data_IF_650283613954
#
_entry.id   IF_650283613954
#
_cell.length_a   1.000
_cell.length_b   1.000
_cell.length_c   1.000
_cell.angle_alpha   90.00
_cell.angle_beta   90.00
_cell.angle_gamma   90.00
#
_symmetry.space_group_name_H-M   'P 1'
#
loop_
_entity.id
_entity.type
_entity.pdbx_description
1 polymer ?
#
# COMPACT_ATOMS: atom_id res chain seq x y z
N UNK A 1 -5.02 -12.11 -21.53
CA UNK A 1 -3.99 -11.31 -22.22
C UNK A 1 -3.04 -11.97 -21.43
N UNK A 2 -1.63 -12.16 -21.49
CA UNK A 2 0.13 -12.44 -21.39
C UNK A 2 0.81 -11.52 -20.78
N UNK A 3 0.51 -10.97 -19.75
CA UNK A 3 1.18 -9.79 -18.52
C UNK A 3 2.75 -10.01 -18.69
N UNK A 4 3.01 -11.28 -18.92
CA UNK A 4 4.58 -11.56 -18.78
C UNK A 4 5.44 -11.39 -20.14
N UNK A 5 4.50 -10.99 -21.34
CA UNK A 5 4.49 -11.04 -22.66
C UNK A 5 4.54 -9.33 -23.37
N UNK A 6 5.42 -8.83 -23.84
CA UNK A 6 5.14 -7.50 -24.36
C UNK A 6 3.55 -6.86 -24.66
N UNK A 7 3.29 -5.66 -24.18
CA UNK A 7 2.16 -5.12 -25.03
C UNK A 7 2.24 -3.40 -25.34
N UNK A 8 1.06 -3.37 -25.67
CA UNK A 8 0.99 -1.86 -26.50
C UNK A 8 0.41 -1.13 -25.23
N UNK A 9 0.47 -0.42 -24.45
CA UNK A 9 0.03 0.52 -23.49
C UNK A 9 -0.69 2.22 -24.30
N UNK A 10 -2.10 2.42 -23.93
CA UNK A 10 -2.51 3.62 -23.90
C UNK A 10 -3.06 3.62 -22.91
N UNK A 11 -3.53 5.23 -22.45
CA UNK A 11 -4.52 5.91 -21.30
C UNK A 11 -5.02 6.83 -21.55
N UNK A 12 -6.15 6.90 -20.76
CA UNK A 12 -7.08 7.81 -20.31
C UNK A 12 -7.49 7.67 -19.06
N UNK A 13 -8.16 9.03 -18.85
CA UNK A 13 -8.86 9.29 -17.48
C UNK A 13 -10.10 9.52 -17.83
N UNK A 14 -10.55 8.51 -16.54
CA UNK A 14 -12.62 9.36 -17.07
C UNK A 14 -12.69 9.94 -15.48
N UNK A 15 -13.70 11.41 -15.79
CA UNK A 15 -14.23 11.85 -14.35
C UNK A 15 -15.49 10.86 -13.95
N UNK A 16 -14.80 10.90 -12.05
CA UNK A 16 -16.10 10.03 -11.77
C UNK A 16 -17.07 10.59 -11.25
N UNK A 17 -18.31 9.96 -10.99
CA UNK A 17 -18.89 10.85 -10.22
C UNK A 17 -19.24 10.51 -8.89
N UNK A 18 -18.93 10.96 -7.71
CA UNK A 18 -18.72 10.99 -6.38
C UNK A 18 -19.90 10.32 -5.89
N UNK A 19 -20.83 10.17 -6.39
CA UNK A 19 -22.21 9.54 -5.48
C UNK A 19 -22.70 8.45 -6.63
N UNK A 20 -22.77 8.25 -7.32
CA UNK A 20 -22.97 6.86 -8.70
C UNK A 20 -21.76 5.92 -8.84
N UNK A 21 -20.05 6.71 -8.07
CA UNK A 21 -19.08 5.92 -8.80
C UNK A 21 -19.02 5.45 -10.03
N UNK A 22 -19.89 6.21 -10.79
CA UNK A 22 -19.49 6.00 -12.29
C UNK A 22 -19.07 7.28 -12.98
N UNK A 23 -18.15 6.84 -14.49
CA UNK A 23 -17.33 7.53 -15.31
C UNK A 23 -18.30 8.12 -15.98
N UNK A 24 -18.29 9.41 -16.24
CA UNK A 24 -19.09 10.29 -16.95
C UNK A 24 -18.39 10.98 -18.16
N UNK A 25 -17.08 11.39 -17.85
CA UNK A 25 -16.44 12.31 -19.10
C UNK A 25 -15.24 11.37 -19.33
N UNK A 26 -14.40 11.23 -20.07
CA UNK A 26 -12.93 11.54 -20.85
C UNK A 26 -12.17 12.29 -21.12
N UNK A 27 -10.20 12.60 -20.38
CA UNK A 27 -9.72 13.44 -20.89
C UNK A 27 -8.17 12.02 -21.38
N UNK A 28 -7.57 13.25 -22.41
CA UNK A 28 -6.33 12.05 -22.71
C UNK A 28 -4.93 12.19 -21.89
N UNK A 29 -4.88 11.34 -21.66
CA UNK A 29 -3.46 11.76 -20.98
C UNK A 29 -2.31 11.36 -21.64
N UNK A 30 -1.17 12.59 -21.66
CA UNK A 30 -0.25 12.52 -22.54
C UNK A 30 0.84 11.76 -22.14
N UNK A 31 1.23 11.41 -20.36
CA UNK A 31 2.10 11.19 -19.70
C UNK A 31 1.94 11.26 -18.13
N UNK A 32 2.70 10.85 -17.15
CA UNK A 32 2.77 10.66 -15.69
C UNK A 32 3.22 9.44 -15.17
N UNK A 33 2.62 9.24 -13.79
CA UNK A 33 3.27 8.41 -13.36
C UNK A 33 1.65 8.46 -11.94
N UNK A 34 1.93 6.50 -11.46
CA UNK A 34 0.92 6.71 -9.94
C UNK A 34 1.85 5.89 -8.67
N UNK A 35 1.95 6.26 -8.26
CA UNK A 35 2.76 5.69 -6.61
C UNK A 35 1.62 5.12 -5.98
N UNK A 36 1.82 4.15 -5.36
CA UNK A 36 1.43 3.33 -4.62
C UNK A 36 2.22 2.83 -3.42
N UNK A 37 1.81 2.75 -1.89
CA UNK A 37 2.86 1.96 -1.12
C UNK A 37 1.44 0.77 -0.27
N UNK A 38 2.10 0.11 0.63
CA UNK A 38 1.64 -0.73 1.47
C UNK A 38 0.48 -0.17 2.45
N UNK A 39 0.99 0.92 2.77
CA UNK A 39 -0.29 1.57 3.79
C UNK A 39 -1.55 2.03 3.54
N UNK A 40 -1.63 1.88 1.80
CA UNK A 40 -2.88 2.41 1.57
C UNK A 40 -2.94 3.77 1.37
N UNK A 41 -2.64 4.61 2.28
CA UNK A 41 -2.54 6.30 2.21
C UNK A 41 -1.75 6.65 0.84
N UNK A 42 -0.80 6.72 1.25
CA UNK A 42 0.08 7.31 -0.04
C UNK A 42 -0.06 6.84 -1.97
N UNK A 43 -1.29 6.75 -2.10
CA UNK A 43 -1.67 6.75 -3.19
C UNK A 43 -1.59 7.90 -4.17
N UNK A 44 -0.83 8.09 -4.93
CA UNK A 44 -1.17 9.58 -5.80
C UNK A 44 -1.01 9.15 -7.53
N UNK A 45 -1.57 10.45 -8.04
CA UNK A 45 -0.67 10.03 -9.48
C UNK A 45 -0.43 11.96 -9.85
N UNK A 46 0.65 11.77 -10.94
CA UNK A 46 0.88 12.82 -11.63
C UNK A 46 0.43 12.77 -12.93
N UNK A 47 -0.76 13.51 -13.51
CA UNK A 47 -0.68 13.08 -14.35
C UNK A 47 -0.65 14.70 -15.62
N UNK A 48 0.14 14.12 -16.78
CA UNK A 48 -0.20 15.03 -18.04
C UNK A 48 -1.44 15.26 -19.05
N UNK A 49 -2.13 16.19 -19.32
CA UNK A 49 -3.26 15.74 -19.76
C UNK A 49 -3.54 17.59 -20.25
N UNK A 50 -4.52 17.28 -21.70
CA UNK A 50 -4.47 18.67 -22.35
C UNK A 50 -5.95 18.72 -22.04
N UNK A 51 -6.66 20.24 -21.60
CA UNK A 51 -8.24 20.83 -21.40
C UNK A 51 -8.74 19.82 -20.16
N UNK A 52 -8.06 19.50 -19.30
CA UNK A 52 -8.40 19.62 -17.94
C UNK A 52 -9.30 20.62 -17.28
N UNK A 53 -10.54 20.26 -16.71
CA UNK A 53 -11.17 21.93 -15.71
C UNK A 53 -10.43 22.02 -14.73
N UNK A 54 -10.84 23.43 -14.24
CA UNK A 54 -10.37 24.11 -13.75
C UNK A 54 -11.52 23.90 -12.14
N UNK A 55 -11.47 22.76 -11.92
CA UNK A 55 -12.43 22.52 -10.84
C UNK A 55 -11.51 21.26 -9.94
N UNK A 56 -11.61 20.60 -9.30
CA UNK A 56 -11.16 19.16 -7.87
C UNK A 56 -12.57 18.15 -8.50
N UNK A 57 -11.98 17.19 -8.99
CA UNK A 57 -13.18 16.24 -9.45
C UNK A 57 -12.59 15.03 -8.78
N UNK A 58 -13.31 13.87 -9.07
CA UNK A 58 -12.82 12.70 -9.05
C UNK A 58 -12.70 11.91 -9.91
N UNK A 59 -11.64 11.31 -10.56
CA UNK A 59 -10.95 11.04 -11.54
C UNK A 59 -10.42 9.61 -11.52
N UNK A 60 -10.68 8.35 -12.58
CA UNK A 60 -10.20 7.24 -12.76
C UNK A 60 -9.06 7.26 -13.76
N UNK A 61 -8.03 6.82 -13.90
CA UNK A 61 -6.80 6.45 -14.66
C UNK A 61 -6.79 4.91 -14.75
N UNK A 62 -7.34 4.62 -16.80
CA UNK A 62 -7.58 3.37 -17.13
C UNK A 62 -5.89 3.50 -18.00
N UNK A 63 -5.02 1.97 -18.00
CA UNK A 63 -4.97 1.43 -18.93
C UNK A 63 -5.37 0.44 -19.95
N UNK A 64 -5.31 1.03 -21.53
CA UNK A 64 -5.80 0.06 -22.59
C UNK A 64 -4.73 -0.49 -22.58
N UNK A 65 -4.69 -1.95 -22.40
CA UNK A 65 -3.57 -2.54 -22.58
C UNK A 65 -3.78 -3.86 -24.25
N UNK A 66 -3.11 -3.75 -25.13
CA UNK A 66 -3.46 -4.59 -26.45
C UNK A 66 -2.12 -5.51 -26.68
N UNK A 67 -2.72 -6.47 -27.23
CA UNK A 67 -1.30 -7.88 -27.34
C UNK A 67 -2.13 -8.48 -28.14
N UNK A 68 -1.53 -9.21 -29.73
CA UNK A 68 -1.84 -10.41 -30.50
C UNK A 68 -3.58 -9.90 -31.18
N UNK A 69 -4.16 -8.86 -30.82
CA UNK A 69 -5.35 -8.47 -31.31
C UNK A 69 -6.65 -8.72 -30.00
N UNK A 70 -5.87 -9.30 -28.73
CA UNK A 70 -6.56 -9.28 -27.52
C UNK A 70 -6.47 -7.87 -26.86
N UNK A 71 -7.52 -7.50 -26.27
CA UNK A 71 -7.46 -5.80 -25.88
C UNK A 71 -8.00 -6.10 -24.08
N UNK A 72 -7.53 -5.48 -23.21
CA UNK A 72 -7.70 -5.14 -21.60
C UNK A 72 -7.97 -3.90 -21.62
N UNK A 73 -8.84 -4.03 -20.08
CA UNK A 73 -8.90 -2.08 -19.75
C UNK A 73 -9.05 -2.21 -18.29
N UNK A 74 -7.36 -2.04 -17.61
CA UNK A 74 -7.43 -1.87 -16.60
C UNK A 74 -7.53 -1.00 -15.80
N UNK A 75 -8.36 -0.38 -15.04
CA UNK A 75 -8.31 0.41 -13.88
C UNK A 75 -7.00 0.70 -13.36
N UNK A 76 -6.14 1.62 -12.91
CA UNK A 76 -4.87 1.85 -12.86
C UNK A 76 -5.15 2.47 -11.43
N UNK A 77 -6.09 3.74 -10.87
CA UNK A 77 -5.93 4.20 -10.02
C UNK A 77 -7.39 5.04 -10.20
N UNK A 78 -8.03 5.28 -8.65
CA UNK A 78 -9.15 6.10 -8.44
C UNK A 78 -9.04 7.24 -7.61
N UNK A 79 -8.93 8.32 -7.65
CA UNK A 79 -8.67 9.67 -6.96
C UNK A 79 -9.19 10.84 -6.92
N UNK A 80 -8.18 11.78 -6.50
CA UNK A 80 -9.20 13.39 -6.08
C UNK A 80 -8.27 14.31 -6.87
N UNK A 81 -8.54 14.46 -8.18
CA UNK A 81 -7.45 15.71 -9.04
C UNK A 81 -7.65 17.29 -8.61
N UNK A 82 -6.74 17.82 -8.39
CA UNK A 82 -6.53 19.28 -8.28
C UNK A 82 -6.57 19.74 -9.02
N UNK A 83 -7.24 21.30 -8.71
CA UNK A 83 -7.06 22.13 -10.12
C UNK A 83 -5.97 22.60 -11.04
N UNK A 84 -5.87 22.10 -11.93
CA UNK A 84 -4.15 21.29 -12.84
C UNK A 84 -3.45 23.07 -12.51
N UNK A 85 -2.03 23.06 -12.86
CA UNK A 85 -1.15 23.62 -13.64
C UNK A 85 -0.93 24.23 -14.83
N UNK A 86 -1.23 25.39 -15.27
CA UNK A 86 -0.96 25.40 -16.58
C UNK A 86 -0.09 26.06 -16.93
N UNK A 87 0.65 25.40 -17.62
CA UNK A 87 1.59 25.66 -18.74
C UNK A 87 1.55 25.74 -20.38
N UNK A 88 1.83 27.21 -20.96
CA UNK A 88 1.39 27.99 -22.13
C UNK A 88 2.54 27.89 -22.24
N UNK A 89 3.04 26.88 -23.69
CA UNK A 89 3.92 26.59 -24.42
C UNK A 89 3.43 27.39 -26.09
N UNK A 90 3.24 28.62 -26.19
CA UNK A 90 3.20 28.83 -27.67
C UNK A 90 1.81 28.61 -28.35
N UNK A 91 0.95 28.84 -27.57
CA UNK A 91 -0.54 28.60 -27.70
C UNK A 91 -1.00 26.90 -27.65
N UNK A 92 0.24 26.18 -27.32
CA UNK A 92 -0.57 25.12 -26.73
C UNK A 92 -0.81 24.81 -25.12
N UNK A 93 -1.57 24.51 -24.52
CA UNK A 93 -2.04 24.61 -22.84
C UNK A 93 -1.77 22.74 -22.77
N UNK A 94 -0.83 22.10 -21.59
CA UNK A 94 -0.27 21.40 -21.21
C UNK A 94 -0.59 21.74 -19.98
N UNK A 95 -1.46 20.87 -19.24
CA UNK A 95 -1.89 20.41 -17.45
C UNK A 95 -0.98 19.28 -17.15
N UNK A 96 -0.31 19.75 -15.97
CA UNK A 96 0.19 19.11 -14.83
C UNK A 96 -0.80 18.38 -13.78
N UNK A 97 -1.63 17.63 -13.44
CA UNK A 97 -2.72 17.72 -12.44
C UNK A 97 -1.94 16.34 -11.33
N UNK A 98 -1.93 16.92 -10.03
CA UNK A 98 -1.84 16.13 -9.29
C UNK A 98 -3.20 15.27 -8.67
N UNK A 99 -3.07 14.21 -8.21
CA UNK A 99 -4.08 13.33 -8.33
C UNK A 99 -3.89 12.46 -6.55
N UNK A 100 -4.97 13.02 -5.66
CA UNK A 100 -4.73 12.02 -4.40
C UNK A 100 -5.56 10.81 -4.29
N UNK A 101 -5.81 10.16 -3.06
CA UNK A 101 -6.10 9.02 -2.78
C UNK A 101 -7.61 9.27 -2.46
N UNK A 102 -9.04 8.09 -3.00
CA UNK A 102 -9.82 8.34 -2.14
C UNK A 102 -10.44 8.61 -0.74
N UNK A 103 -8.75 8.00 -0.13
CA UNK A 103 -8.74 8.29 1.41
C UNK A 103 -8.36 9.73 1.95
N UNK A 104 -8.36 10.42 1.31
CA UNK A 104 -8.33 12.06 1.42
C UNK A 104 -8.83 12.88 2.07
N UNK A 105 -10.27 12.29 2.05
CA UNK A 105 -10.98 12.84 2.82
C UNK A 105 -11.12 12.86 3.92
N UNK A 106 -11.00 11.61 4.61
CA UNK A 106 -10.88 10.86 5.88
C UNK A 106 -9.35 11.34 6.41
N UNK A 107 -8.56 11.58 5.55
CA UNK A 107 -7.21 12.60 6.36
C UNK A 107 -7.43 13.92 6.73
N UNK A 108 -8.34 14.65 5.78
CA UNK A 108 -8.88 15.95 6.03
C UNK A 108 -9.74 16.10 7.23
N UNK A 109 -10.03 15.17 8.34
CA UNK A 109 -10.88 15.75 9.44
C UNK A 109 -10.37 15.05 10.49
N UNK A 110 -10.30 16.27 11.32
CA UNK A 110 -9.65 15.61 12.49
C UNK A 110 -10.93 15.68 13.40
N UNK A 111 -10.87 13.86 14.19
CA UNK A 111 -11.42 13.70 15.33
C UNK A 111 -11.88 14.49 16.63
N UNK A 112 -12.74 14.08 16.90
CA UNK A 112 -13.38 15.25 18.17
C UNK A 112 -12.45 15.35 18.82
N UNK A 113 -12.25 15.89 20.01
CA UNK A 113 -11.54 16.05 21.32
C UNK A 113 -12.13 15.00 22.15
N UNK A 114 -11.38 14.30 22.39
CA UNK A 114 -11.70 13.05 23.55
C UNK A 114 -12.58 11.73 22.54
N UNK A 115 -12.65 12.28 21.27
CA UNK A 115 -13.20 10.33 20.45
C UNK A 115 -12.35 9.08 21.35
N UNK A 116 -13.36 8.29 21.16
CA UNK A 116 -12.04 6.95 21.32
C UNK A 116 -13.01 5.81 20.42
N UNK A 117 -12.21 5.33 19.73
CA UNK A 117 -12.65 3.34 19.68
C UNK A 117 -12.78 2.62 21.19
N UNK A 118 -14.25 2.12 21.37
CA UNK A 118 -14.05 1.57 22.25
C UNK A 118 -14.03 -0.19 22.17
N UNK A 119 -13.44 -0.26 23.12
CA UNK A 119 -13.27 -1.71 23.61
C UNK A 119 -15.07 -2.50 23.24
N UNK A 120 -14.36 -4.06 22.66
CA UNK A 120 -15.29 -5.03 22.52
C UNK A 120 -16.20 -4.64 21.30
N UNK A 121 -15.78 -3.62 20.56
CA UNK A 121 -16.56 -3.22 19.26
C UNK A 121 -16.04 -3.90 17.87
N UNK A 122 -16.65 -5.03 17.05
CA UNK A 122 -15.97 -5.26 15.78
C UNK A 122 -15.63 -4.44 15.14
N UNK A 123 -13.72 -4.08 14.92
CA UNK A 123 -13.09 -3.00 14.17
C UNK A 123 -13.78 -2.90 12.92
N UNK A 124 -14.76 -3.79 11.85
CA UNK A 124 -15.01 -3.46 10.36
C UNK A 124 -16.57 -2.12 11.21
N UNK A 125 -17.27 -2.17 11.91
CA UNK A 125 -18.23 -1.21 12.18
C UNK A 125 -17.64 -0.14 12.76
N UNK A 126 -16.24 -0.17 13.04
CA UNK A 126 -15.61 1.59 13.26
C UNK A 126 -14.80 1.93 11.94
N UNK A 127 -13.93 1.23 11.51
CA UNK A 127 -13.85 1.36 10.17
C UNK A 127 -14.61 1.94 9.48
N UNK A 128 -15.55 1.28 8.75
CA UNK A 128 -16.91 1.41 7.64
C UNK A 128 -17.46 3.04 8.63
N UNK A 129 -17.55 3.64 9.46
CA UNK A 129 -17.94 4.76 10.27
C UNK A 129 -16.86 5.65 9.78
N UNK A 130 -15.89 5.66 9.96
CA UNK A 130 -14.61 6.61 10.11
C UNK A 130 -14.20 6.87 8.20
N UNK A 131 -15.00 5.64 7.69
CA UNK A 131 -14.40 6.19 6.15
C UNK A 131 -15.27 6.16 5.15
N UNK A 132 -16.92 6.30 6.21
CA UNK A 132 -17.90 7.03 5.14
C UNK A 132 -17.92 8.18 4.69
N UNK A 133 -17.29 9.40 5.48
CA UNK A 133 -16.88 10.48 4.89
C UNK A 133 -16.12 10.22 3.35
N UNK A 134 -15.60 9.66 3.21
CA UNK A 134 -14.90 9.41 1.64
C UNK A 134 -15.49 9.22 0.32
N UNK A 135 -17.23 9.12 0.65
CA UNK A 135 -18.16 8.51 -0.42
C UNK A 135 -17.07 7.40 -1.63
N UNK A 136 -16.20 6.64 -1.34
CA UNK A 136 -15.82 5.52 -1.95
C UNK A 136 -16.53 4.06 -0.97
N UNK A 137 -16.48 2.76 -2.22
CA UNK A 137 -17.04 1.85 -1.85
C UNK A 137 -16.40 0.86 -0.92
N UNK A 138 -16.73 1.07 0.36
CA UNK A 138 -16.44 0.04 1.44
C UNK A 138 -16.77 -1.52 1.04
N UNK A 139 -15.34 -2.14 1.20
CA UNK A 139 -15.15 -3.89 1.15
C UNK A 139 -14.23 -4.26 2.26
N UNK A 140 -15.05 -4.58 3.70
CA UNK A 140 -14.57 -5.00 4.92
C UNK A 140 -14.66 -6.84 4.82
N UNK A 141 -13.46 -7.54 4.44
CA UNK A 141 -14.12 -9.08 5.27
C UNK A 141 -14.76 -9.32 6.52
N UNK A 142 -15.89 -10.03 6.29
CA UNK A 142 -16.45 -10.32 7.29
C UNK A 142 -15.65 -11.08 8.83
N UNK A 143 -16.38 -10.68 10.29
CA UNK A 143 -15.95 -11.17 10.98
C UNK A 143 -14.56 -10.76 11.23
N UNK A 144 -14.43 -9.33 10.93
CA UNK A 144 -13.20 -8.56 11.74
C UNK A 144 -12.99 -8.35 13.26
N UNK A 145 -11.83 -8.57 14.13
CA UNK A 145 -11.17 -9.17 15.52
C UNK A 145 -12.29 -7.97 15.87
N UNK A 146 -12.40 -7.75 16.85
CA UNK A 146 -12.90 -7.04 18.29
C UNK A 146 -11.51 -5.80 18.63
N UNK A 147 -12.25 -5.08 19.20
CA UNK A 147 -10.59 -4.37 20.05
C UNK A 147 -10.56 -4.66 21.50
N UNK A 148 -9.77 -5.05 21.57
CA UNK A 148 -9.31 -5.69 23.28
C UNK A 148 -9.58 -4.64 24.23
N UNK A 149 -8.71 -3.58 23.90
CA UNK A 149 -8.74 -2.14 24.83
C UNK A 149 -9.49 -1.32 24.14
N UNK A 150 -9.80 0.05 24.76
CA UNK A 150 -10.41 1.26 23.69
C UNK A 150 -9.06 2.08 23.15
N UNK A 151 -9.06 2.55 21.91
CA UNK A 151 -7.84 3.33 21.37
C UNK A 151 -8.54 4.75 21.33
N UNK A 152 -8.26 5.31 22.39
CA UNK A 152 -8.63 6.88 22.55
C UNK A 152 -7.84 7.63 21.14
N UNK A 153 -8.27 8.46 20.87
CA UNK A 153 -7.71 9.61 19.64
C UNK A 153 -6.92 10.50 20.21
N UNK A 154 -5.91 11.02 19.68
CA UNK A 154 -4.75 12.23 20.15
C UNK A 154 -5.30 13.34 19.77
N UNK A 155 -4.87 14.71 20.19
CA UNK A 155 -5.35 15.58 19.55
C UNK A 155 -5.32 16.23 17.94
N UNK A 156 -4.69 15.87 17.40
CA UNK A 156 -3.75 15.90 16.00
C UNK A 156 -4.72 15.12 14.95
N UNK A 157 -5.11 13.41 16.00
CA UNK A 157 -5.93 12.40 15.15
C UNK A 157 -6.77 12.38 13.78
N UNK A 158 -6.66 12.17 12.70
CA UNK A 158 -7.79 12.15 11.62
C UNK A 158 -8.40 10.85 11.54
N UNK A 159 -9.47 10.65 11.13
CA UNK A 159 -10.70 9.40 10.84
C UNK A 159 -9.50 8.70 10.06
N UNK A 160 -8.44 9.36 9.39
CA UNK A 160 -7.56 8.17 8.49
C UNK A 160 -6.42 7.72 9.34
N UNK A 161 -5.80 8.47 10.37
CA UNK A 161 -5.18 7.95 11.42
C UNK A 161 -5.30 7.02 11.99
N UNK A 162 -6.83 7.19 12.56
CA UNK A 162 -7.92 6.31 13.71
C UNK A 162 -7.61 4.89 12.80
N UNK A 163 -8.27 4.90 11.72
CA UNK A 163 -8.46 4.12 10.65
C UNK A 163 -6.97 2.93 10.92
N UNK A 164 -6.16 3.78 10.34
CA UNK A 164 -4.66 2.99 10.52
C UNK A 164 -4.19 2.16 12.01
N UNK A 165 -4.60 3.06 12.86
CA UNK A 165 -4.37 2.62 14.28
C UNK A 165 -4.95 1.42 14.59
N UNK A 166 -6.69 1.16 13.95
CA UNK A 166 -7.33 -0.09 13.91
C UNK A 166 -6.78 -0.72 13.22
N UNK A 167 -7.06 -0.87 12.04
CA UNK A 167 -6.24 -2.05 11.14
C UNK A 167 -4.47 -2.58 11.75
N UNK A 168 -3.74 -1.58 11.99
CA UNK A 168 -2.42 -1.92 12.55
C UNK A 168 -2.78 -3.18 13.80
N UNK A 169 -3.63 -2.71 15.12
CA UNK A 169 -4.13 -3.69 16.22
C UNK A 169 -4.76 -4.79 15.89
N UNK A 170 -5.71 -4.98 14.51
CA UNK A 170 -6.05 -6.53 14.31
C UNK A 170 -5.51 -6.89 13.37
N UNK A 171 -4.09 -6.29 13.27
CA UNK A 171 -2.67 -6.91 12.02
C UNK A 171 -3.80 -6.96 10.70
N UNK A 172 -4.59 -6.70 10.23
CA UNK A 172 -4.67 -6.26 8.94
C UNK A 172 -4.24 -5.37 7.87
N UNK A 173 -4.79 -5.43 6.40
CA UNK A 173 -4.41 -4.60 5.51
C UNK A 173 -5.13 -3.48 5.27
N UNK A 174 -4.98 -2.36 4.71
CA UNK A 174 -6.09 -1.68 3.44
C UNK A 174 -5.41 -1.63 2.12
N UNK A 175 -5.97 -1.59 1.31
CA UNK A 175 -6.09 -1.31 -0.15
C UNK A 175 -7.35 -0.46 -0.85
N UNK A 176 -6.58 -0.03 -1.82
CA UNK A 176 -7.29 0.46 -2.83
C UNK A 176 -7.45 0.19 -4.21
N UNK A 177 -8.34 -0.73 -4.60
CA UNK A 177 -8.26 -1.00 -5.75
C UNK A 177 -8.12 0.32 -6.70
N UNK A 178 -7.87 -0.31 -8.03
CA UNK A 178 -7.73 1.04 -9.28
C UNK A 178 -8.88 1.14 -9.45
N UNK A 179 -10.22 0.59 -9.57
CA UNK A 179 -11.67 1.36 -9.20
C UNK A 179 -12.04 2.02 -7.93
N UNK A 180 -11.09 2.65 -6.91
CA UNK A 180 -11.29 3.52 -5.63
C UNK A 180 -12.04 2.66 -4.89
N UNK A 181 -12.29 1.42 -4.53
CA UNK A 181 -13.02 0.56 -4.14
C UNK A 181 -11.91 -0.17 -3.03
N UNK A 182 -11.82 0.88 -1.70
CA UNK A 182 -11.65 1.03 -0.30
C UNK A 182 -11.57 -0.91 0.23
N UNK A 183 -10.57 -1.62 0.17
CA UNK A 183 -10.53 -3.23 0.69
C UNK A 183 -9.89 -3.18 1.73
N UNK A 184 -10.24 -3.90 2.87
CA UNK A 184 -9.63 -3.89 4.39
C UNK A 184 -9.85 -5.91 4.45
N UNK A 185 -8.43 -6.56 4.25
CA UNK A 185 -8.49 -7.74 4.93
C UNK A 185 -7.43 -8.02 5.41
N UNK A 186 -7.43 -9.48 5.92
CA UNK A 186 -6.41 -10.02 6.73
C UNK A 186 -4.69 -9.81 5.63
N UNK A 187 -3.90 -9.62 6.38
CA UNK A 187 -2.53 -10.56 5.62
C UNK A 187 -2.11 -11.76 5.36
N UNK A 188 -2.09 -11.64 4.21
CA UNK A 188 -1.99 -13.00 3.57
C UNK A 188 -0.10 -13.42 3.43
N UNK A 189 0.41 -14.49 3.66
CA UNK A 189 1.23 -14.71 3.33
C UNK A 189 1.32 -15.86 1.61
N UNK A 190 0.51 -15.69 1.26
CA UNK A 190 0.34 -16.79 -0.36
C UNK A 190 0.72 -16.04 -1.54
N UNK A 191 1.86 -16.44 -2.23
CA UNK A 191 2.36 -15.46 -3.23
C UNK A 191 0.92 -15.25 -4.52
N UNK A 192 0.71 -13.96 -4.64
CA UNK A 192 0.13 -13.88 -5.96
C UNK A 192 0.66 -14.01 -7.55
N UNK A 193 1.96 -13.72 -7.34
CA UNK A 193 2.39 -13.92 -8.74
C UNK A 193 4.20 -15.03 -8.25
N UNK A 194 4.94 -15.87 -9.25
CA UNK A 194 6.37 -16.38 -9.34
C UNK A 194 6.86 -15.74 -9.90
N UNK A 195 7.97 -14.82 -10.09
CA UNK A 195 9.04 -14.33 -10.69
C UNK A 195 10.17 -15.62 -10.66
N UNK A 196 10.36 -16.10 -12.10
CA UNK A 196 11.45 -16.55 -12.62
C UNK A 196 12.54 -16.33 -13.60
N UNK A 197 13.61 -16.04 -14.44
CA UNK A 197 14.29 -16.02 -15.06
C UNK A 197 14.24 -17.02 -16.08
N UNK A 198 14.10 -17.58 -16.02
CA UNK A 198 13.51 -19.02 -17.38
C UNK A 198 12.03 -19.31 -17.13
N UNK A 199 11.06 -18.71 -16.66
CA UNK A 199 9.68 -18.97 -16.81
C UNK A 199 8.96 -17.86 -16.83
N UNK A 200 9.35 -16.99 -16.50
CA UNK A 200 8.23 -15.82 -16.58
C UNK A 200 8.99 -14.76 -16.23
N UNK A 201 9.89 -14.34 -16.80
CA UNK A 201 11.15 -13.18 -17.33
C UNK A 201 10.10 -11.96 -17.53
N UNK A 202 9.67 -10.78 -16.38
CA UNK A 202 9.19 -9.67 -16.57
C UNK A 202 9.92 -8.55 -15.65
N UNK A 203 10.96 -9.39 -14.68
CA UNK A 203 11.89 -8.56 -14.07
C UNK A 203 12.87 -7.64 -14.52
N UNK A 204 13.15 -6.75 -15.13
CA UNK A 204 14.88 -6.47 -15.79
C UNK A 204 16.06 -5.99 -14.71
N UNK A 205 16.87 -6.40 -15.35
CA UNK A 205 18.53 -7.21 -15.13
C UNK A 205 18.82 -6.35 -13.90
N UNK A 206 18.65 -5.00 -14.10
CA UNK A 206 18.91 -4.31 -12.73
C UNK A 206 18.08 -4.32 -11.73
N UNK A 207 18.52 -4.96 -10.96
CA UNK A 207 18.02 -5.35 -9.37
C UNK A 207 18.90 -4.85 -8.39
N UNK A 208 18.75 -3.57 -7.46
CA UNK A 208 19.07 -3.28 -6.54
C UNK A 208 19.02 -4.22 -5.03
N UNK A 209 19.93 -4.67 -4.27
CA UNK A 209 19.56 -5.31 -2.83
C UNK A 209 20.16 -4.50 -1.80
N UNK A 210 19.91 -4.01 -0.81
CA UNK A 210 20.06 -3.06 0.59
C UNK A 210 19.75 -4.48 1.31
N UNK A 211 20.77 -4.35 2.33
CA UNK A 211 20.79 -4.79 3.76
C UNK A 211 21.16 -4.00 4.89
N UNK A 212 20.36 -3.56 5.46
CA UNK A 212 20.58 -2.79 6.97
C UNK A 212 20.39 -3.76 7.82
N UNK A 213 21.40 -4.14 8.28
CA UNK A 213 21.79 -5.70 9.46
C UNK A 213 21.61 -4.46 10.66
N UNK A 214 22.94 -3.06 10.54
CA UNK A 214 23.09 -2.49 12.30
C UNK A 214 22.27 -2.05 12.59
N UNK A 215 21.32 -1.49 12.29
CA UNK A 215 20.10 -1.05 12.59
C UNK A 215 18.93 -2.12 13.19
N UNK A 216 19.33 -3.48 12.33
CA UNK A 216 17.61 -4.17 12.20
C UNK A 216 17.64 -5.07 14.03
N UNK A 217 16.50 -4.54 14.85
CA UNK A 217 16.61 -5.21 16.53
C UNK A 217 16.83 -6.72 16.34
N UNK A 218 17.07 -6.78 17.19
CA UNK A 218 16.93 -8.36 18.07
C UNK A 218 16.15 -8.60 19.34
N UNK A 219 15.96 -7.27 19.87
CA UNK A 219 14.72 -7.62 21.02
C UNK A 219 13.89 -6.77 20.72
N UNK A 220 12.78 -6.96 21.01
CA UNK A 220 11.08 -5.85 21.08
C UNK A 220 10.69 -5.94 22.46
N UNK A 221 10.08 -4.98 23.27
CA UNK A 221 9.52 -4.58 23.94
C UNK A 221 8.14 -3.99 23.65
N UNK A 222 7.40 -4.14 23.99
CA UNK A 222 5.52 -3.90 23.85
C UNK A 222 5.41 -3.72 25.52
N UNK A 223 4.92 -2.22 25.31
CA UNK A 223 3.87 -1.52 26.43
C UNK A 223 2.35 -1.11 26.07
N UNK A 224 1.86 -1.98 27.15
CA UNK A 224 0.20 -1.15 26.93
C UNK A 224 -0.31 -0.96 28.40
N UNK A 225 -0.65 0.32 28.95
CA UNK A 225 -0.97 0.68 30.06
C UNK A 225 -0.52 -0.43 31.07
N UNK A 226 -0.90 -1.17 31.73
CA UNK A 226 -0.24 -2.48 32.73
C UNK A 226 0.36 -3.18 32.65
N UNK A 227 0.56 -3.90 30.64
CA UNK A 227 0.47 -4.72 30.01
C UNK A 227 1.94 -4.40 29.42
N UNK A 228 3.00 -5.93 29.91
CA UNK A 228 4.48 -5.33 29.22
C UNK A 228 4.78 -6.76 28.70
N UNK A 229 5.61 -6.93 27.30
CA UNK A 229 5.87 -8.08 27.01
C UNK A 229 7.70 -7.63 26.24
N UNK A 230 8.43 -8.92 26.35
CA UNK A 230 9.45 -8.38 25.77
C UNK A 230 10.13 -9.94 24.93
N UNK A 231 9.76 -10.13 23.25
CA UNK A 231 10.28 -10.85 22.80
C UNK A 231 12.09 -10.73 22.14
N UNK A 232 12.72 -11.71 21.98
CA UNK A 232 14.13 -11.62 22.06
C UNK A 232 14.47 -12.47 20.74
N UNK A 233 15.24 -12.62 19.81
CA UNK A 233 15.59 -13.14 18.65
C UNK A 233 16.83 -13.80 19.41
N UNK A 234 17.04 -15.15 19.99
CA UNK A 234 18.06 -15.84 20.61
C UNK A 234 18.76 -16.81 19.47
N UNK A 235 18.06 -16.78 18.89
CA UNK A 235 18.58 -18.43 17.67
C UNK A 235 19.59 -18.23 16.95
N UNK A 236 20.46 -19.35 17.30
CA UNK A 236 21.62 -19.73 16.48
C UNK A 236 21.68 -19.30 15.11
N UNK A 237 20.00 -19.67 14.43
CA UNK A 237 20.12 -19.86 13.01
C UNK A 237 19.84 -18.29 12.12
N UNK A 238 19.15 -17.32 13.11
CA UNK A 238 19.16 -16.22 12.78
C UNK A 238 20.06 -15.20 12.82
N UNK A 239 20.84 -14.82 11.64
CA UNK A 239 21.80 -13.69 11.27
C UNK A 239 21.50 -12.49 12.41
N UNK A 240 20.08 -12.25 12.37
CA UNK A 240 20.07 -11.05 13.33
C UNK A 240 20.20 -11.13 15.35
N UNK A 241 20.10 -12.14 15.71
CA UNK A 241 20.12 -12.52 16.92
C UNK A 241 21.16 -12.39 17.48
N UNK A 242 20.74 -12.07 18.84
CA UNK A 242 21.45 -11.78 20.12
C UNK A 242 22.79 -12.61 20.29
N UNK A 243 22.95 -14.12 20.24
CA UNK A 243 23.90 -14.86 19.78
C UNK A 243 24.53 -14.49 19.00
N UNK A 244 24.52 -14.49 17.61
CA UNK A 244 25.20 -14.46 16.82
C UNK A 244 26.11 -12.79 16.09
N UNK A 245 24.94 -12.01 17.09
CA UNK A 245 26.04 -10.10 16.84
C UNK A 245 26.52 -10.10 18.39
N UNK A 246 26.48 -10.74 19.40
CA UNK A 246 26.77 -10.20 20.58
C UNK A 246 26.72 -8.92 21.05
N UNK A 247 25.39 -8.78 20.85
CA UNK A 247 25.15 -7.55 21.36
C UNK A 247 23.11 -7.43 21.59
N UNK A 248 22.72 -6.72 22.06
CA UNK A 248 21.15 -6.46 21.74
C UNK A 248 21.23 -5.40 21.09
N UNK A 249 19.57 -4.99 20.35
CA UNK A 249 19.76 -4.21 19.62
C UNK A 249 18.02 -3.71 19.66
N UNK A 250 18.16 -2.71 20.81
CA UNK A 250 16.23 -2.67 21.22
C UNK A 250 15.88 -1.78 20.50
N UNK A 251 14.32 -2.24 20.39
CA UNK A 251 13.28 -1.30 19.83
C UNK A 251 11.85 -1.67 20.77
N UNK A 252 11.13 -0.49 20.59
CA UNK A 252 9.97 -0.18 22.03
C UNK A 252 8.81 0.68 21.19
N UNK A 253 7.71 -0.28 21.81
CA UNK A 253 6.31 0.38 21.57
C UNK A 253 6.24 0.78 23.11
N UNK A 254 5.70 1.96 23.16
CA UNK A 254 4.88 2.61 24.38
C UNK A 254 3.64 2.21 24.58
N UNK A 255 2.74 2.29 23.62
CA UNK A 255 1.33 2.25 23.56
C UNK A 255 0.52 1.53 22.31
N UNK A 256 0.76 0.11 22.29
CA UNK A 256 0.35 -0.48 21.56
C UNK A 256 -0.72 -1.04 21.72
N UNK A 257 -1.50 -0.63 20.34
CA UNK A 257 -3.20 -1.33 20.31
C UNK A 257 -3.51 -2.58 20.09
N UNK A 258 -4.09 -3.04 21.23
CA UNK A 258 -4.31 -4.54 20.68
C UNK A 258 -5.58 -4.82 20.39
N UNK A 259 -6.33 -6.32 19.26
CA UNK A 259 -6.72 -6.69 19.80
C UNK A 259 -7.22 -8.01 20.09
N UNK A 260 -8.48 -8.77 20.24
CA UNK A 260 -8.50 -9.62 20.84
C UNK A 260 -7.89 -11.03 20.26
N UNK A 261 -7.82 -11.12 19.51
CA UNK A 261 -6.80 -12.34 17.87
C UNK A 261 -5.60 -12.44 18.57
N UNK A 262 -4.73 -11.09 19.48
CA UNK A 262 -3.28 -11.30 19.56
C UNK A 262 -2.78 -10.91 21.53
N UNK A 263 -2.56 -11.60 21.66
CA UNK A 263 -1.66 -11.31 23.67
C UNK A 263 -0.65 -10.27 23.19
N UNK A 264 -0.72 -9.29 24.37
CA UNK A 264 0.58 -8.13 24.20
C UNK A 264 1.88 -9.39 23.52
N UNK A 265 2.13 -10.82 24.15
CA UNK A 265 3.25 -11.42 23.79
C UNK A 265 3.84 -11.76 22.33
N UNK A 266 2.64 -12.27 21.92
CA UNK A 266 2.58 -12.26 20.35
C UNK A 266 2.92 -10.99 19.69
N UNK A 267 2.09 -10.01 20.14
CA UNK A 267 2.25 -8.56 19.29
C UNK A 267 3.84 -8.21 18.97
N UNK A 268 4.25 -8.67 20.38
CA UNK A 268 6.29 -7.97 20.13
C UNK A 268 6.99 -8.77 19.25
N UNK A 269 6.23 -10.37 19.64
CA UNK A 269 7.36 -11.65 18.96
C UNK A 269 7.06 -11.07 17.48
N UNK A 270 5.30 -10.80 16.82
CA UNK A 270 5.42 -10.44 15.37
C UNK A 270 6.01 -8.94 15.06
N UNK A 271 5.90 -8.17 15.90
CA UNK A 271 6.82 -6.88 15.46
C UNK A 271 8.38 -7.16 15.65
N UNK A 272 8.66 -8.16 16.57
CA UNK A 272 10.58 -8.36 15.68
C UNK A 272 10.41 -8.93 14.61
N UNK A 273 9.25 -9.77 14.64
CA UNK A 273 9.81 -10.43 13.30
C UNK A 273 9.61 -9.58 11.85
N UNK A 274 8.82 -8.57 12.15
CA UNK A 274 8.50 -7.75 10.66
C UNK A 274 9.27 -6.77 11.00
N UNK A 275 10.44 -5.78 11.87
CA UNK A 275 11.35 -5.34 11.68
C UNK A 275 12.41 -6.40 11.19
N UNK A 276 12.81 -7.26 11.55
CA UNK A 276 13.73 -8.41 10.82
C UNK A 276 13.88 -8.19 9.54
N UNK A 277 12.44 -8.73 8.56
CA UNK A 277 11.88 -9.12 7.86
C UNK A 277 12.66 -7.73 6.68
N UNK A 278 11.76 -6.37 6.92
CA UNK A 278 12.02 -5.50 6.86
C UNK A 278 14.15 -4.91 6.19
N UNK A 279 14.33 -5.33 7.20
CA UNK A 279 16.14 -5.39 7.09
C UNK A 279 16.61 -6.13 6.03
N UNK A 280 16.09 -6.97 5.11
CA UNK A 280 16.16 -7.08 3.58
C UNK A 280 15.40 -6.46 2.50
N UNK A 281 16.05 -5.46 2.00
CA UNK A 281 14.77 -4.72 0.67
C UNK A 281 15.34 -5.22 -0.64
N UNK A 282 14.73 -4.88 -1.55
CA UNK A 282 15.24 -4.91 -2.94
C UNK A 282 14.24 -3.92 -3.44
N UNK A 283 14.92 -3.39 -4.77
CA UNK A 283 14.27 -2.52 -5.45
C UNK A 283 14.51 -3.05 -7.14
N UNK A 284 14.05 -3.18 -8.30
CA UNK A 284 13.56 -3.02 -9.38
C UNK A 284 12.71 -2.78 -10.11
N UNK A 285 12.92 -3.11 -11.50
CA UNK A 285 11.68 -2.59 -12.69
C UNK A 285 10.72 -3.90 -13.05
N UNK A 286 10.36 -3.68 -13.58
CA UNK A 286 9.04 -4.43 -14.07
C UNK A 286 8.44 -4.44 -15.15
N UNK A 287 8.13 -4.77 -15.94
CA UNK A 287 6.30 -5.04 -16.47
C UNK A 287 5.11 -4.97 -15.72
N UNK A 288 4.37 -3.92 -16.11
CA UNK A 288 2.68 -4.15 -15.15
C UNK A 288 2.09 -5.31 -14.81
N UNK A 289 1.62 -5.77 -14.38
CA UNK A 289 1.18 -7.22 -13.84
C UNK A 289 -0.14 -6.85 -12.93
N UNK A 290 -1.51 -6.41 -13.30
CA UNK A 290 -2.61 -5.88 -12.54
C UNK A 290 -2.91 -6.57 -11.24
N UNK A 291 -2.80 -7.92 -11.38
CA UNK A 291 -2.94 -8.96 -9.97
C UNK A 291 -1.58 -8.26 -8.73
N UNK A 292 -0.73 -7.53 -8.70
CA UNK A 292 0.25 -7.30 -7.95
C UNK A 292 -0.01 -5.72 -7.14
N UNK A 293 -0.33 -5.55 -6.40
CA UNK A 293 -0.22 -4.71 -5.49
C UNK A 293 0.57 -4.23 -4.12
N UNK A 294 0.88 -3.32 -3.85
CA UNK A 294 1.22 -3.21 -2.26
C UNK A 294 0.41 -3.67 -1.56
N UNK A 295 1.45 -4.83 -0.17
CA UNK A 295 0.78 -5.88 0.76
C UNK A 295 0.53 -6.74 -0.15
N UNK A 296 0.42 -7.10 -1.37
CA UNK A 296 0.74 -8.24 -1.43
C UNK A 296 1.88 -9.40 -1.72
N UNK A 297 1.96 -10.45 -1.39
CA UNK A 297 3.36 -11.43 -1.56
C UNK A 297 3.78 -12.02 -3.03
N UNK A 298 4.52 -11.84 -3.38
CA UNK A 298 5.26 -12.39 -4.38
C UNK A 298 6.78 -13.54 -4.24
N UNK A 299 6.86 -14.61 -5.43
CA UNK A 299 8.02 -14.95 -5.13
C UNK A 299 9.08 -15.15 -6.13
N UNK A 300 9.85 -14.83 -5.63
CA UNK A 300 11.36 -14.08 -6.14
C UNK A 300 12.51 -15.35 -6.31
N UNK A 301 12.54 -16.05 -7.74
CA UNK A 301 13.81 -16.76 -7.89
C UNK A 301 14.64 -16.80 -8.40
N UNK A 302 15.83 -15.63 -7.94
CA UNK A 302 16.93 -14.65 -8.50
C UNK A 302 17.94 -15.00 -7.69
N UNK A 303 18.42 -16.39 -7.23
CA UNK A 303 19.33 -16.86 -6.63
C UNK A 303 20.76 -15.99 -6.74
N UNK A 304 20.86 -15.52 -7.94
CA UNK A 304 22.91 -15.23 -8.43
C UNK A 304 22.54 -13.80 -7.38
N UNK A 305 21.39 -13.03 -7.57
CA UNK A 305 20.91 -11.68 -6.71
C UNK A 305 20.62 -11.79 -5.59
N UNK A 306 20.69 -13.29 -5.10
CA UNK A 306 20.43 -13.24 -3.66
C UNK A 306 19.04 -13.12 -3.57
N UNK A 307 18.31 -13.39 -4.10
CA UNK A 307 16.53 -12.94 -3.99
C UNK A 307 15.78 -14.42 -4.39
N UNK A 308 15.64 -14.88 -3.18
CA UNK A 308 15.35 -16.54 -3.48
C UNK A 308 14.06 -16.69 -2.73
N UNK A 309 13.15 -16.65 -2.25
CA UNK A 309 11.97 -16.81 -1.08
C UNK A 309 10.73 -15.76 -1.76
N UNK A 310 10.36 -15.53 -0.46
CA UNK A 310 9.01 -14.90 -0.48
C UNK A 310 9.34 -13.44 -0.47
N UNK A 311 8.69 -12.43 -1.18
CA UNK A 311 9.06 -10.72 -0.60
C UNK A 311 7.64 -10.38 -0.94
N UNK A 312 7.44 -9.22 0.28
CA UNK A 312 6.03 -8.31 0.17
C UNK A 312 6.60 -6.89 -0.72
N UNK A 313 5.51 -6.74 -1.75
CA UNK A 313 5.66 -5.64 -1.98
C UNK A 313 4.96 -4.44 -1.53
N UNK A 314 6.43 -3.68 -0.87
CA UNK A 314 5.93 -2.22 0.14
C UNK A 314 5.60 -0.85 -1.02
N UNK A 315 5.88 -0.90 -2.36
CA UNK A 315 5.70 -0.01 -2.64
C UNK A 315 5.79 -0.18 -4.43
N UNK A 316 4.93 0.88 -4.91
CA UNK A 316 5.04 0.77 -6.62
C UNK A 316 5.08 1.66 -7.37
N UNK A 317 5.63 2.18 -8.14
CA UNK A 317 5.29 3.61 -8.96
C UNK A 317 5.83 2.89 -10.43
N UNK A 318 4.26 3.60 -11.28
CA UNK A 318 3.84 3.15 -12.55
C UNK A 318 3.90 4.38 -13.42
N UNK A 319 4.86 3.85 -14.36
CA UNK A 319 5.14 5.10 -15.56
C UNK A 319 3.85 5.24 -16.29
N UNK A 320 3.17 6.02 -16.61
CA UNK A 320 1.89 6.01 -17.92
C UNK A 320 2.74 6.34 -19.28
N UNK A 321 3.50 5.52 -19.73
CA UNK A 321 4.47 5.18 -20.36
C UNK A 321 4.34 4.23 -21.69
N UNK A 322 5.33 3.96 -22.30
CA UNK A 322 5.37 2.29 -23.21
C UNK A 322 5.78 1.59 -22.15
N UNK A 323 4.71 0.63 -21.98
CA UNK A 323 4.77 -0.67 -21.63
C UNK A 323 4.42 -0.82 -19.82
N UNK A 324 3.80 0.46 -19.66
CA UNK A 324 3.18 0.61 -18.75
C UNK A 324 4.60 0.35 -17.26
N UNK A 325 5.87 0.92 -17.36
CA UNK A 325 7.20 0.14 -16.64
C UNK A 325 6.75 0.37 -15.13
N UNK A 326 6.70 -0.74 -14.24
CA UNK A 326 6.60 -0.63 -12.91
C UNK A 326 7.93 -0.75 -12.21
N UNK A 327 8.16 0.08 -11.30
CA UNK A 327 8.93 0.10 -10.21
C UNK A 327 8.80 -0.28 -9.32
N UNK A 328 9.40 -1.22 -8.59
CA UNK A 328 8.97 -1.67 -7.07
C UNK A 328 9.81 -2.34 -6.10
N UNK A 329 9.41 -1.61 -4.88
CA UNK A 329 10.25 -2.24 -3.62
C UNK A 329 9.55 -3.09 -3.37
N UNK A 330 10.57 -4.27 -2.40
CA UNK A 330 10.04 -5.46 -2.19
C UNK A 330 10.70 -5.89 -0.22
N UNK A 331 10.54 -5.91 0.27
CA UNK A 331 10.48 -6.82 1.82
C UNK A 331 10.71 -8.43 1.41
N UNK A 332 11.89 -8.97 2.47
CA UNK A 332 11.78 -9.92 2.58
C UNK A 332 10.63 -10.45 3.44
N UNK A 333 9.89 -11.83 3.45
CA UNK A 333 8.71 -12.37 3.92
C UNK A 333 8.72 -13.20 5.11
#
# INVERSE_FOLDING_TARGET
MEWNKGFSASYYMAIVDPVTWRDTDRAEITGGNIERDESGLMQSASIDCVDFPDEELYVRIYLNARQDGDADHVPLFTGIATTPDDDFNGGLNSNTVECFSVLKPADDVLLPLGWYAPAGVDADIIIRQLLDITNAPVDIEESAPYLKTSIVADEDDTNLSMVQRIIDAINWKIRISGEGVIGVYPKSADPVVSFDPVTNDCIEPAIKVSRDWYSCPNVYRALDEDLSAIARDDSEESPFSTVNRGREIWMQDTSCDLADNESIAEYAARRLKEEQKAAITASYDRRFHPDIMPGDVIRLKYPTQGLNGLFRVKSQSIELGYGAKTSEDVTNE
#
